data_IF_678152974082
#
_entry.id   IF_678152974082
#
_cell.length_a   1.000
_cell.length_b   1.000
_cell.length_c   1.000
_cell.angle_alpha   90.00
_cell.angle_beta   90.00
_cell.angle_gamma   90.00
#
_symmetry.space_group_name_H-M   'P 1'
#
loop_
_entity.id
_entity.type
_entity.pdbx_description
1 polymer ?
#
# COMPACT_ATOMS: atom_id res chain seq x y z
N UNK A 1 -14.87 1.51 -0.64
CA UNK A 1 -13.77 0.82 -0.73
C UNK A 1 -13.14 0.26 -2.09
N UNK A 2 -13.75 -0.25 -2.85
CA UNK A 2 -13.20 -0.75 -3.93
C UNK A 2 -12.39 0.57 -4.91
N UNK A 3 -13.14 1.37 -4.96
CA UNK A 3 -12.45 2.53 -5.48
C UNK A 3 -11.33 3.09 -5.49
N UNK A 4 -10.87 2.97 -3.83
CA UNK A 4 -9.44 3.22 -2.64
C UNK A 4 -8.89 2.12 -3.25
N UNK A 5 -9.47 0.93 -2.97
CA UNK A 5 -8.49 -0.33 -3.20
C UNK A 5 -8.19 -0.24 -4.81
N UNK A 6 -8.77 -0.09 -5.97
CA UNK A 6 -8.42 0.31 -6.96
C UNK A 6 -7.43 1.50 -7.47
N UNK A 7 -7.31 2.64 -6.68
CA UNK A 7 -6.09 3.36 -6.36
C UNK A 7 -5.31 3.54 -6.01
N UNK A 8 -5.01 2.46 -4.71
CA UNK A 8 -3.98 2.76 -4.65
C UNK A 8 -3.34 1.51 -5.05
N UNK A 9 -4.03 0.19 -6.10
CA UNK A 9 -3.13 -0.46 -7.11
C UNK A 9 -2.58 0.61 -7.90
N UNK A 10 -2.87 1.24 -8.31
CA UNK A 10 -2.14 2.36 -9.65
C UNK A 10 -0.97 3.02 -8.79
N UNK A 11 -1.04 3.39 -7.61
CA UNK A 11 -0.59 4.30 -7.01
C UNK A 11 1.27 3.28 -6.40
N UNK A 12 0.72 2.05 -5.75
CA UNK A 12 1.55 1.36 -5.88
C UNK A 12 2.74 1.06 -6.83
N UNK A 13 1.75 0.79 -8.06
CA UNK A 13 2.59 0.43 -8.98
C UNK A 13 3.27 1.66 -9.67
N UNK A 14 3.29 2.77 -9.78
CA UNK A 14 3.80 3.88 -9.96
C UNK A 14 4.54 4.57 -8.81
N UNK A 15 4.57 4.31 -7.56
CA UNK A 15 5.86 5.16 -6.36
C UNK A 15 6.42 3.82 -6.65
N UNK A 16 6.76 2.38 -6.74
CA UNK A 16 7.51 1.73 -7.03
C UNK A 16 8.02 1.24 -7.93
N UNK A 17 7.27 1.88 -9.31
CA UNK A 17 7.94 1.97 -10.43
C UNK A 17 7.78 0.35 -11.02
N UNK A 18 6.59 -0.09 -10.72
CA UNK A 18 7.03 -2.14 -10.93
C UNK A 18 5.93 -2.28 -12.78
N UNK A 19 6.92 -1.87 -13.65
CA UNK A 19 6.64 -1.74 -14.99
C UNK A 19 6.07 -2.85 -15.60
N UNK A 20 6.30 -3.96 -15.04
CA UNK A 20 5.68 -5.32 -15.68
C UNK A 20 4.09 -5.39 -14.55
N UNK A 21 3.57 -5.17 -14.37
CA UNK A 21 2.61 -5.08 -12.70
C UNK A 21 1.44 -4.37 -13.60
N UNK A 22 0.40 -4.98 -13.50
CA UNK A 22 -0.87 -3.85 -13.87
C UNK A 22 -2.42 -4.32 -12.60
N UNK A 23 -2.98 -2.93 -12.48
CA UNK A 23 -3.50 -3.19 -11.22
C UNK A 23 -4.13 -4.60 -11.06
N UNK A 24 -4.93 -5.12 -12.27
CA UNK A 24 -5.66 -6.15 -12.32
C UNK A 24 -4.53 -7.43 -12.02
N UNK A 25 -3.28 -7.74 -12.08
CA UNK A 25 -2.29 -8.29 -11.23
C UNK A 25 -2.42 -8.33 -10.24
N UNK A 26 -2.63 -7.42 -9.15
CA UNK A 26 -2.67 -7.28 -7.53
C UNK A 26 -4.11 -7.66 -7.46
N UNK A 27 -4.07 -8.70 -6.38
CA UNK A 27 -5.47 -9.35 -5.52
C UNK A 27 -5.44 -8.10 -4.68
N UNK A 28 -6.31 -7.81 -4.12
CA UNK A 28 -6.87 -6.81 -2.70
C UNK A 28 -6.48 -7.80 -1.23
N UNK A 29 -6.43 -8.92 -1.60
CA UNK A 29 -5.98 -9.62 -0.39
C UNK A 29 -4.53 -10.51 -0.56
N UNK A 30 -3.96 -10.47 -1.34
CA UNK A 30 -2.59 -10.87 -1.95
C UNK A 30 -1.57 -10.46 -1.27
N UNK A 31 -0.94 -10.92 -0.54
CA UNK A 31 0.72 -10.55 0.23
C UNK A 31 1.15 -9.35 -0.56
N UNK A 32 1.31 -8.14 0.07
CA UNK A 32 2.24 -7.29 -0.78
C UNK A 32 4.04 -7.75 -0.96
N UNK A 33 4.08 -8.22 0.35
CA UNK A 33 5.63 -9.01 0.55
C UNK A 33 5.81 -10.34 0.68
N UNK A 34 7.02 -10.94 0.46
CA UNK A 34 6.87 -12.03 0.30
C UNK A 34 6.82 -13.01 -1.11
N UNK A 35 5.64 -13.84 -1.38
CA UNK A 35 5.14 -14.61 -1.78
C UNK A 35 4.41 -14.00 -2.98
N UNK A 36 3.69 -13.11 -2.81
CA UNK A 36 2.65 -11.83 -3.27
C UNK A 36 3.57 -11.05 -4.47
N UNK A 37 3.88 -9.53 -4.45
CA UNK A 37 4.33 -8.75 -4.99
C UNK A 37 5.88 -9.31 -4.65
N UNK A 38 6.59 -9.33 -3.75
CA UNK A 38 7.85 -9.58 -3.27
C UNK A 38 8.55 -7.85 -2.63
N UNK A 39 7.57 -7.42 -2.54
CA UNK A 39 8.24 -6.45 -1.93
C UNK A 39 9.22 -6.19 -0.85
N UNK A 40 10.07 -5.48 -0.20
CA UNK A 40 11.09 -5.52 0.68
C UNK A 40 10.42 -4.12 1.76
N UNK A 41 11.69 -3.71 2.49
CA UNK A 41 11.88 -3.38 3.45
C UNK A 41 12.14 -1.70 3.14
N UNK A 42 12.56 -1.77 1.23
CA UNK A 42 12.94 -0.13 1.05
C UNK A 42 11.25 -0.10 0.37
N UNK A 43 10.79 -1.04 0.11
CA UNK A 43 9.40 -0.65 -0.65
C UNK A 43 8.85 -0.15 0.63
N UNK A 44 8.60 -0.71 1.91
CA UNK A 44 7.70 0.05 2.81
C UNK A 44 8.24 1.53 2.99
N UNK A 45 9.21 1.92 3.02
CA UNK A 45 9.32 3.19 2.94
C UNK A 45 8.56 3.80 2.00
N UNK A 46 8.77 3.41 0.53
CA UNK A 46 8.11 4.29 -0.02
C UNK A 46 6.89 4.34 0.23
N UNK A 47 6.12 3.26 0.33
CA UNK A 47 4.66 3.20 0.86
C UNK A 47 4.57 3.97 1.63
N UNK A 48 5.16 4.18 2.82
CA UNK A 48 4.74 4.75 3.88
C UNK A 48 4.97 6.77 3.43
N UNK A 49 5.84 6.68 2.80
CA UNK A 49 5.90 8.15 2.08
C UNK A 49 4.80 8.49 0.90
N UNK A 50 4.41 7.27 0.38
CA UNK A 50 3.04 7.53 -0.46
C UNK A 50 1.88 7.87 0.94
N UNK A 51 1.65 6.90 1.34
CA UNK A 51 0.52 7.39 2.32
C UNK A 51 0.61 8.99 2.97
N UNK A 52 1.71 9.60 3.48
CA UNK A 52 1.78 10.27 3.82
C UNK A 52 1.63 11.98 3.32
N UNK A 53 2.13 11.78 1.87
CA UNK A 53 1.90 12.18 0.28
C UNK A 53 0.58 12.69 -0.19
N UNK A 54 0.06 11.46 -0.09
CA UNK A 54 -1.07 11.21 -0.51
C UNK A 54 -2.47 11.60 -0.12
N UNK A 55 -2.55 11.02 1.54
CA UNK A 55 -3.40 10.99 2.64
C UNK A 55 -3.03 11.51 3.64
N UNK A 56 -2.04 12.51 3.73
CA UNK A 56 -1.70 12.94 5.24
C UNK A 56 -1.69 11.73 6.20
N UNK A 57 -1.13 10.74 6.12
CA UNK A 57 -0.91 9.91 7.08
C UNK A 57 0.30 9.92 7.58
N UNK A 58 1.06 9.87 8.93
CA UNK A 58 2.19 9.56 9.12
C UNK A 58 2.33 8.25 9.64
N UNK A 59 3.38 7.69 9.71
CA UNK A 59 3.40 6.05 10.31
C UNK A 59 4.81 6.66 10.58
N UNK A 60 5.62 6.32 11.74
CA UNK A 60 6.75 7.17 12.38
C UNK A 60 7.52 5.49 12.81
N UNK A 61 6.75 4.17 12.60
CA UNK A 61 7.56 2.94 12.49
C UNK A 61 6.89 2.34 11.64
N UNK A 62 8.51 2.11 11.17
CA UNK A 62 8.34 0.54 10.01
C UNK A 62 7.72 -0.12 9.79
N UNK A 63 8.02 -0.56 11.21
CA UNK A 63 6.97 -1.82 11.73
C UNK A 63 5.78 -2.12 11.76
N UNK A 64 5.22 -0.62 12.01
CA UNK A 64 3.76 -0.78 11.81
C UNK A 64 3.32 -0.45 10.10
N UNK A 65 4.10 -0.32 9.57
CA UNK A 65 4.23 0.01 7.89
C UNK A 65 3.66 -1.18 7.56
N UNK A 66 4.85 -2.32 8.03
CA UNK A 66 4.69 -3.50 7.30
C UNK A 66 2.97 -4.39 7.75
N UNK A 67 2.84 -4.31 8.74
CA UNK A 67 1.29 -4.70 9.00
C UNK A 67 0.25 -4.06 8.13
N UNK A 68 0.47 -2.65 8.16
CA UNK A 68 -0.73 -1.90 7.40
C UNK A 68 -0.63 -2.29 5.83
N UNK A 69 0.34 -2.89 5.45
CA UNK A 69 0.78 -2.95 4.15
C UNK A 69 0.98 -4.59 3.72
N UNK A 70 0.81 -5.12 4.81
CA UNK A 70 0.07 -6.64 3.99
C UNK A 70 -0.26 -6.81 3.24
N UNK A 71 -1.55 -6.11 2.70
CA UNK A 71 -2.12 -6.32 1.77
C UNK A 71 -3.19 -5.13 1.13
N UNK A 72 -3.10 -4.64 -0.03
CA UNK A 72 -4.03 -3.44 -0.53
C UNK A 72 -4.74 -3.71 0.27
N UNK A 73 -6.01 -4.64 0.57
CA UNK A 73 -7.13 -3.79 1.52
C UNK A 73 -7.02 -3.62 2.54
N UNK A 74 -5.41 -4.46 3.92
CA UNK A 74 -4.94 -3.36 4.72
C UNK A 74 -5.07 -2.33 4.70
N UNK A 75 -4.48 -1.75 3.47
CA UNK A 75 -4.10 -0.24 3.71
C UNK A 75 -5.26 0.42 3.35
N UNK A 76 -6.26 -0.03 2.83
CA UNK A 76 -7.62 0.55 2.27
C UNK A 76 -8.58 1.05 3.53
N UNK A 77 -8.59 -0.36 4.16
CA UNK A 77 -8.86 -0.32 5.70
C UNK A 77 -8.42 1.02 6.59
N UNK A 78 -7.14 0.94 6.86
CA UNK A 78 -6.32 1.51 7.35
C UNK A 78 -6.49 3.01 7.16
N UNK A 79 -6.53 3.72 6.15
CA UNK A 79 -6.83 4.72 5.53
C UNK A 79 -7.96 5.12 5.94
N UNK A 80 -8.86 4.91 5.20
CA UNK A 80 -10.40 4.74 5.80
C UNK A 80 -10.58 5.19 7.18
N UNK A 81 -10.52 4.30 8.19
CA UNK A 81 -9.89 4.36 9.84
C UNK A 81 -9.29 5.73 10.51
N UNK A 82 -8.40 5.94 9.44
CA UNK A 82 -7.54 6.89 9.69
C UNK A 82 -8.72 8.46 9.73
N UNK A 83 -9.07 8.49 8.44
CA UNK A 83 -9.96 9.35 7.89
C UNK A 83 -11.12 9.68 8.55
N UNK A 84 -11.39 8.58 9.40
CA UNK A 84 -12.48 8.86 10.44
C UNK A 84 -12.32 9.59 11.62
N UNK A 85 -11.13 9.52 12.15
CA UNK A 85 -10.73 10.23 13.19
C UNK A 85 -10.09 11.73 12.41
#
# INVERSE_FOLDING_TARGET
>A
MEELIEKLKKEIIQVLNLEDVKPEDIDSDMPLFGDGLGLDSIDVLELIVLLQKEYGIKIEDPKEGRKIFTSVRTMAEYILEYQKK
#
